data_IF_359007001313
#
_entry.id   IF_359007001313
#
_cell.length_a   1.000
_cell.length_b   1.000
_cell.length_c   1.000
_cell.angle_alpha   90.00
_cell.angle_beta   90.00
_cell.angle_gamma   90.00
#
_symmetry.space_group_name_H-M   'P 1'
#
loop_
_entity.id
_entity.type
_entity.pdbx_description
1 polymer ?
#
# COMPACT_ATOMS: atom_id res chain seq x y z
N UNK A 1 3.69 1.94 33.95
CA UNK A 1 2.79 0.60 33.41
C UNK A 1 3.69 0.09 32.73
N UNK A 2 4.87 -0.45 32.51
CA UNK A 2 5.89 -1.14 31.07
C UNK A 2 4.42 -2.16 30.26
N UNK A 3 4.47 -1.05 29.09
CA UNK A 3 3.14 -1.62 27.47
C UNK A 3 4.14 -2.33 27.16
N UNK A 4 3.47 -3.72 26.92
CA UNK A 4 4.47 -5.33 26.88
C UNK A 4 3.76 -5.11 25.27
N UNK A 5 4.76 -5.53 24.74
CA UNK A 5 4.67 -6.27 22.64
C UNK A 5 3.35 -7.10 23.02
N UNK A 6 2.38 -6.54 21.83
CA UNK A 6 1.43 -7.95 21.53
C UNK A 6 2.25 -7.76 20.56
N UNK A 7 2.01 -9.32 20.23
CA UNK A 7 1.91 -9.69 18.38
C UNK A 7 0.66 -9.86 17.81
N UNK A 8 -0.45 -9.96 18.53
CA UNK A 8 -1.98 -9.70 17.54
C UNK A 8 -1.94 -8.57 17.32
N UNK A 9 -1.64 -7.10 17.74
CA UNK A 9 -1.34 -5.91 17.24
C UNK A 9 -0.47 -5.69 15.92
N UNK A 10 0.89 -6.55 16.20
CA UNK A 10 1.80 -6.51 14.91
C UNK A 10 0.60 -7.24 14.23
N UNK A 11 0.49 -8.28 14.30
CA UNK A 11 -0.21 -9.04 13.01
C UNK A 11 -1.13 -8.16 12.41
N UNK A 12 -2.34 -7.68 12.83
CA UNK A 12 -3.06 -6.80 12.26
C UNK A 12 -3.06 -5.44 11.95
N UNK A 13 -1.84 -4.79 12.82
CA UNK A 13 -1.07 -3.12 12.01
C UNK A 13 -0.32 -3.65 10.49
N UNK A 14 0.59 -5.05 10.95
CA UNK A 14 0.92 -5.40 9.54
C UNK A 14 0.49 -5.62 8.13
N UNK A 15 -0.91 -6.29 8.34
CA UNK A 15 -1.49 -6.77 6.98
C UNK A 15 -2.82 -5.22 7.03
N UNK A 16 -3.06 -4.28 7.86
CA UNK A 16 -3.28 -3.19 7.39
C UNK A 16 -2.35 -2.15 6.91
N UNK A 17 -0.95 -2.47 7.40
CA UNK A 17 -0.22 -1.41 6.53
C UNK A 17 0.28 -2.03 5.25
N UNK A 18 -0.07 -3.23 5.21
CA UNK A 18 0.30 -3.97 3.87
C UNK A 18 -0.91 -3.23 2.48
N UNK A 19 -1.93 -3.21 2.94
CA UNK A 19 -3.41 -2.77 2.16
C UNK A 19 -3.20 -1.14 1.75
N UNK A 20 -2.74 -0.41 2.82
CA UNK A 20 -2.37 0.94 2.76
C UNK A 20 -1.81 1.41 1.42
N UNK A 21 -0.59 0.55 1.63
CA UNK A 21 0.65 0.67 0.85
C UNK A 21 0.52 0.43 -0.47
N UNK A 22 -0.09 -0.84 -0.47
CA UNK A 22 -0.98 -1.48 -1.80
C UNK A 22 -2.25 -0.52 -2.64
N UNK A 23 -2.57 0.59 -1.79
CA UNK A 23 -3.76 0.92 -2.06
C UNK A 23 -2.68 2.34 -2.82
N UNK A 24 -1.85 3.58 -2.07
CA UNK A 24 -1.04 4.11 -2.24
C UNK A 24 -0.28 3.56 -3.56
N UNK A 25 0.23 2.93 -3.70
CA UNK A 25 1.03 2.63 -5.46
C UNK A 25 0.21 2.16 -6.14
N UNK A 26 -0.91 1.27 -6.09
CA UNK A 26 -2.42 1.98 -6.93
C UNK A 26 -2.32 3.32 -7.51
N UNK A 27 -3.19 3.70 -6.88
CA UNK A 27 -3.04 5.93 -7.04
C UNK A 27 -2.03 6.10 -7.72
N UNK A 28 -0.72 5.68 -7.76
CA UNK A 28 0.32 6.47 -8.40
C UNK A 28 0.43 6.23 -9.78
N UNK A 29 -0.68 5.29 -10.19
CA UNK A 29 -0.03 4.82 -11.72
C UNK A 29 -1.44 5.56 -12.50
N UNK A 30 -2.20 6.52 -11.60
CA UNK A 30 -2.40 7.37 -12.14
C UNK A 30 -2.26 8.58 -12.82
N UNK A 31 -0.97 8.76 -12.15
CA UNK A 31 0.22 9.88 -12.80
C UNK A 31 0.59 9.37 -14.43
N UNK A 32 0.75 8.31 -14.52
CA UNK A 32 1.62 8.07 -15.68
C UNK A 32 0.48 7.18 -16.73
N UNK A 33 -1.02 7.38 -16.69
CA UNK A 33 -2.23 6.93 -17.47
C UNK A 33 -2.05 6.30 -18.63
N UNK A 34 -1.46 7.83 -19.23
CA UNK A 34 -1.51 7.74 -20.43
C UNK A 34 -0.72 7.07 -21.02
N UNK A 35 0.71 6.77 -20.50
CA UNK A 35 1.86 5.82 -20.71
C UNK A 35 1.55 4.54 -20.65
N UNK A 36 0.26 3.57 -19.47
CA UNK A 36 -0.22 2.95 -19.71
C UNK A 36 -0.92 2.48 -20.70
N UNK A 37 -2.23 3.24 -21.47
CA UNK A 37 -2.94 3.51 -22.20
C UNK A 37 -2.41 3.03 -23.34
N UNK A 38 -1.50 3.91 -23.73
CA UNK A 38 -0.69 3.86 -25.43
C UNK A 38 0.06 2.68 -25.41
N UNK A 39 0.93 1.77 -24.14
CA UNK A 39 1.34 0.75 -23.87
C UNK A 39 0.73 -0.46 -23.97
N UNK A 40 -1.01 -0.85 -23.62
CA UNK A 40 -2.21 -1.20 -24.57
C UNK A 40 -2.03 -1.37 -25.77
N UNK A 41 -2.21 0.19 -26.35
CA UNK A 41 -2.67 -0.20 -27.74
C UNK A 41 -1.57 -0.83 -28.63
N UNK A 42 -0.11 -0.07 -28.25
CA UNK A 42 0.41 -0.25 -29.36
C UNK A 42 1.79 -0.91 -29.09
N UNK A 43 1.93 -1.95 -27.58
CA UNK A 43 2.46 -2.50 -26.80
C UNK A 43 3.66 -1.47 -26.31
N UNK A 44 4.25 -2.23 -25.43
CA UNK A 44 5.61 -1.32 -24.45
C UNK A 44 6.57 -0.79 -25.15
N UNK A 45 7.31 -1.77 -26.10
CA UNK A 45 8.41 -1.95 -26.76
C UNK A 45 7.99 -0.42 -27.82
N UNK A 46 6.98 -0.23 -28.25
CA UNK A 46 6.61 0.26 -29.43
C UNK A 46 6.90 2.33 -28.76
N UNK A 47 5.95 1.59 -27.94
CA UNK A 47 5.67 3.12 -26.94
C UNK A 47 7.31 4.04 -26.56
N UNK A 48 8.09 2.57 -26.10
CA UNK A 48 9.88 3.19 -25.45
C UNK A 48 10.00 3.93 -27.08
N UNK A 49 9.99 3.08 -28.17
CA UNK A 49 10.38 3.44 -29.35
C UNK A 49 10.39 4.90 -29.74
N UNK A 50 9.27 4.83 -29.80
CA UNK A 50 8.41 6.40 -30.35
C UNK A 50 7.60 7.10 -29.49
N UNK A 51 8.50 7.30 -28.30
CA UNK A 51 7.74 8.32 -27.30
C UNK A 51 7.18 9.47 -27.44
N UNK A 52 8.13 10.34 -28.43
CA UNK A 52 8.02 11.63 -28.97
C UNK A 52 7.20 12.00 -29.76
N UNK A 53 7.19 10.44 -30.99
CA UNK A 53 5.78 10.72 -31.44
C UNK A 53 4.28 10.55 -31.08
N UNK A 54 4.65 9.96 -29.66
CA UNK A 54 3.32 9.74 -29.31
C UNK A 54 2.67 10.87 -28.34
N UNK A 55 3.90 11.95 -28.36
CA UNK A 55 3.72 13.13 -27.29
C UNK A 55 4.13 12.55 -25.87
N UNK A 56 4.95 11.84 -25.44
CA UNK A 56 5.76 10.87 -24.22
C UNK A 56 6.74 11.42 -23.82
N UNK A 57 7.17 11.95 -23.31
CA UNK A 57 8.60 13.12 -22.29
C UNK A 57 9.21 11.79 -22.65
N UNK A 58 10.80 11.89 -22.51
CA UNK A 58 11.93 11.07 -22.10
C UNK A 58 11.52 10.53 -20.59
N UNK A 59 11.14 11.79 -19.40
CA UNK A 59 10.96 11.86 -18.36
C UNK A 59 9.90 10.90 -17.76
N UNK A 60 8.79 11.25 -18.45
CA UNK A 60 7.40 10.25 -18.37
C UNK A 60 8.04 9.13 -18.49
N UNK A 61 8.93 8.29 -19.33
CA UNK A 61 9.39 6.56 -19.73
C UNK A 61 10.23 7.00 -18.41
N UNK A 62 11.22 7.48 -17.84
CA UNK A 62 12.34 7.29 -16.85
C UNK A 62 11.41 7.40 -15.58
N UNK A 63 10.93 7.85 -15.34
CA UNK A 63 10.26 7.78 -13.66
C UNK A 63 9.64 7.00 -13.60
N UNK A 64 8.57 6.49 -14.76
CA UNK A 64 7.59 5.61 -14.74
C UNK A 64 7.60 4.71 -13.46
N UNK A 65 8.56 3.78 -13.32
CA UNK A 65 9.09 3.22 -11.92
C UNK A 65 9.18 4.12 -10.96
N UNK A 66 9.73 4.85 -10.76
CA UNK A 66 10.11 5.64 -9.79
C UNK A 66 9.15 6.13 -8.71
N UNK A 67 7.77 6.51 -9.35
CA UNK A 67 6.31 6.78 -8.58
C UNK A 67 6.44 6.07 -7.99
N UNK A 68 5.71 4.77 -8.38
CA UNK A 68 5.58 3.86 -7.74
C UNK A 68 6.44 3.54 -6.28
N UNK A 69 7.37 3.79 -6.57
CA UNK A 69 8.63 3.74 -5.25
C UNK A 69 7.89 4.54 -4.33
N UNK A 70 7.51 5.99 -4.75
CA UNK A 70 7.58 7.35 -3.75
C UNK A 70 6.30 6.53 -2.94
N UNK A 71 5.33 6.57 -3.84
CA UNK A 71 4.08 6.63 -2.89
C UNK A 71 3.89 5.12 -2.44
N UNK A 72 4.81 4.36 -2.53
CA UNK A 72 4.59 3.25 -1.34
C UNK A 72 4.95 3.89 -0.49
N UNK A 73 6.43 4.22 0.17
CA UNK A 73 7.57 4.62 1.01
C UNK A 73 6.09 5.66 1.88
N UNK A 74 5.17 6.95 1.22
CA UNK A 74 4.14 7.42 1.72
C UNK A 74 3.29 6.61 2.39
N UNK A 75 2.62 5.30 1.46
CA UNK A 75 2.21 4.84 2.12
C UNK A 75 2.54 3.92 3.47
N UNK A 76 3.89 3.53 3.60
CA UNK A 76 4.48 3.20 5.03
C UNK A 76 4.27 4.18 5.87
N UNK A 77 4.93 5.36 5.50
CA UNK A 77 4.89 6.65 6.45
C UNK A 77 3.55 6.78 6.86
N UNK A 78 2.31 6.83 6.26
CA UNK A 78 1.18 6.74 6.42
C UNK A 78 0.57 6.29 7.42
N UNK A 79 0.66 4.56 7.30
CA UNK A 79 0.25 3.40 7.77
C UNK A 79 1.25 3.38 9.47
N UNK A 80 2.09 3.71 9.77
CA UNK A 80 2.75 4.05 10.50
C UNK A 80 2.30 5.26 11.53
N UNK A 81 1.67 6.15 11.15
CA UNK A 81 0.92 7.60 11.98
C UNK A 81 -0.08 6.89 12.20
N UNK A 82 -0.71 6.08 11.52
CA UNK A 82 -1.82 5.96 12.23
C UNK A 82 -1.82 4.73 13.03
N UNK A 83 -0.91 3.93 12.71
CA UNK A 83 -0.52 2.96 13.73
C UNK A 83 -0.22 3.42 15.07
N UNK A 84 0.87 4.54 15.06
CA UNK A 84 0.94 5.17 16.36
C UNK A 84 0.15 5.73 17.57
N UNK A 85 -0.47 6.41 16.42
CA UNK A 85 -1.86 7.61 16.93
C UNK A 85 -2.99 6.26 17.41
N UNK A 86 -3.48 5.19 17.00
CA UNK A 86 -4.15 4.40 17.79
C UNK A 86 -3.73 3.48 18.73
N UNK A 87 -2.38 3.04 18.73
CA UNK A 87 -1.72 2.85 19.97
C UNK A 87 -1.74 4.09 21.55
N UNK A 88 -1.42 5.06 20.44
CA UNK A 88 -1.41 6.01 21.82
C UNK A 88 -2.76 6.10 22.39
N UNK A 89 -3.76 5.96 21.62
CA UNK A 89 -5.40 6.80 21.88
C UNK A 89 -5.74 5.27 22.88
N UNK A 90 -5.05 4.06 22.26
CA UNK A 90 -5.90 3.30 22.84
C UNK A 90 -4.80 2.52 24.10
N UNK A 91 -3.65 3.09 24.36
CA UNK A 91 -2.69 2.95 25.41
C UNK A 91 -2.07 1.11 25.49
N UNK A 92 -2.02 1.20 24.00
CA UNK A 92 -0.98 0.14 23.92
C UNK A 92 0.36 0.17 23.86
N UNK A 93 1.40 -0.29 23.34
CA UNK A 93 3.03 -0.14 23.20
C UNK A 93 2.80 0.53 21.93
N UNK A 94 3.36 1.14 22.15
CA UNK A 94 3.99 1.87 20.92
C UNK A 94 5.12 1.12 19.87
N UNK A 95 6.15 0.18 20.87
CA UNK A 95 6.70 -0.02 20.21
C UNK A 95 6.44 -1.59 19.14
N UNK A 96 5.02 -1.89 19.15
CA UNK A 96 4.39 -2.53 18.49
C UNK A 96 4.31 -2.21 17.27
N UNK A 97 4.26 -0.72 17.07
CA UNK A 97 4.19 0.10 15.55
C UNK A 97 5.73 0.31 15.10
N UNK A 98 6.78 0.53 16.12
CA UNK A 98 7.98 0.45 15.31
C UNK A 98 8.68 -0.90 14.81
N UNK A 99 7.97 -2.25 15.15
CA UNK A 99 8.50 -3.59 14.58
C UNK A 99 7.55 -3.91 13.55
N UNK A 100 6.26 -3.70 13.30
CA UNK A 100 5.47 -2.90 12.23
C UNK A 100 6.21 -2.35 11.19
N UNK A 101 6.59 -1.09 10.73
CA UNK A 101 7.47 -0.12 10.38
C UNK A 101 8.46 -0.76 10.16
N UNK A 102 9.39 -1.61 10.40
CA UNK A 102 10.91 -2.28 10.19
C UNK A 102 10.79 -3.49 9.31
N UNK A 103 9.00 -4.44 9.71
CA UNK A 103 9.17 -5.51 9.32
C UNK A 103 8.56 -4.96 7.60
N UNK A 104 7.31 -4.03 7.54
CA UNK A 104 7.24 -3.68 6.39
C UNK A 104 8.32 -2.86 5.30
N UNK A 105 9.30 -2.38 6.05
CA UNK A 105 10.34 -1.41 5.39
C UNK A 105 10.75 -2.51 4.55
N UNK A 106 11.75 -3.61 5.65
CA UNK A 106 12.62 -4.46 5.02
C UNK A 106 12.18 -5.44 3.49
N UNK A 107 10.58 -6.05 4.41
CA UNK A 107 9.71 -6.53 2.79
C UNK A 107 9.81 -5.49 1.65
N UNK A 108 9.47 -4.71 1.69
CA UNK A 108 8.98 -3.68 1.01
C UNK A 108 10.96 -3.56 -0.18
N UNK A 109 11.69 -3.18 0.69
CA UNK A 109 12.90 -3.17 -0.05
C UNK A 109 13.61 -4.26 -0.77
N UNK A 110 13.40 -5.29 -0.26
CA UNK A 110 13.84 -6.76 -0.76
C UNK A 110 12.74 -7.25 -2.03
N UNK A 111 11.65 -6.44 -1.75
CA UNK A 111 10.82 -6.56 -3.45
C UNK A 111 9.84 -7.89 -2.63
N UNK A 112 9.52 -8.54 -1.04
CA UNK A 112 9.03 -9.29 -0.77
C UNK A 112 7.54 -9.52 -0.46
N UNK A 113 7.34 -7.93 -0.91
CA UNK A 113 5.58 -7.87 -0.71
C UNK A 113 4.28 -8.55 -1.72
N UNK A 114 5.44 -9.14 -2.97
CA UNK A 114 4.37 -9.96 -3.35
C UNK A 114 3.73 -8.94 -4.95
N UNK A 115 4.22 -7.83 -5.28
CA UNK A 115 3.98 -6.98 -5.35
C UNK A 115 3.00 -7.21 -7.25
N UNK A 116 3.86 -8.31 -7.76
CA UNK A 116 4.08 -9.15 -9.27
C UNK A 116 2.29 -9.87 -9.15
N UNK A 117 2.59 -10.68 -7.68
CA UNK A 117 1.15 -11.53 -7.96
C UNK A 117 -0.09 -10.50 -7.72
N UNK A 118 -0.39 -9.57 -7.46
CA UNK A 118 -1.59 -8.76 -6.81
C UNK A 118 -1.49 -7.53 -8.17
N UNK A 119 -0.85 -7.20 -8.92
CA UNK A 119 -0.82 -7.46 -10.58
C UNK A 119 -1.71 -7.53 -11.07
N UNK A 120 -2.47 -8.93 -10.88
CA UNK A 120 -3.03 -9.71 -11.86
C UNK A 120 -4.62 -9.42 -10.69
N UNK A 121 -4.34 -9.64 -9.60
CA UNK A 121 -6.08 -9.25 -9.58
C UNK A 121 -6.69 -7.60 -8.87
N UNK A 122 -5.25 -6.91 -9.43
CA UNK A 122 -5.54 -5.33 -9.65
C UNK A 122 -5.85 -4.75 -10.90
N UNK A 123 -5.19 -5.57 -12.10
CA UNK A 123 -5.52 -4.89 -13.32
C UNK A 123 -7.35 -5.99 -14.26
N UNK A 124 -8.56 -5.32 -13.63
CA UNK A 124 -9.09 -4.70 -14.70
C UNK A 124 -9.73 -6.24 -15.33
N UNK A 125 -10.33 -7.13 -14.95
CA UNK A 125 -11.25 -7.96 -15.78
C UNK A 125 -12.67 -7.78 -15.84
N UNK A 126 -13.35 -6.33 -15.17
CA UNK A 126 -14.30 -6.21 -14.99
C UNK A 126 -14.52 -4.23 -15.31
N UNK A 127 -13.38 -3.83 -15.38
CA UNK A 127 -13.52 -1.91 -16.12
C UNK A 127 -12.69 -2.00 -17.20
N UNK A 128 -13.39 -1.37 -18.20
CA UNK A 128 -12.13 -1.19 -19.42
C UNK A 128 -11.49 0.12 -19.08
N UNK A 129 -11.83 0.61 -18.61
CA UNK A 129 -11.01 2.36 -18.43
C UNK A 129 -10.05 2.21 -17.01
N UNK A 130 -8.80 2.25 -17.63
CA UNK A 130 -7.41 2.33 -16.66
C UNK A 130 -7.76 3.40 -15.15
N UNK A 131 -8.44 4.71 -15.05
CA UNK A 131 -8.31 5.20 -14.28
C UNK A 131 -9.44 5.26 -13.53
N UNK A 132 -10.58 4.45 -13.75
CA UNK A 132 -11.38 4.42 -13.11
C UNK A 132 -11.45 3.16 -12.30
N UNK A 133 -10.34 1.61 -13.06
CA UNK A 133 -9.77 1.22 -11.88
C UNK A 133 -8.94 1.59 -11.18
N UNK A 134 -7.80 1.69 -11.19
CA UNK A 134 -6.72 2.21 -10.39
C UNK A 134 -7.54 2.99 -9.22
N UNK A 135 -8.34 3.70 -9.62
CA UNK A 135 -9.42 4.69 -8.13
C UNK A 135 -10.21 3.52 -8.11
N UNK A 136 -10.99 2.54 -7.97
CA UNK A 136 -11.86 2.01 -7.26
C UNK A 136 -10.54 0.91 -6.64
N UNK A 137 -9.90 0.44 -7.27
CA UNK A 137 -8.89 -1.17 -6.64
C UNK A 137 -7.53 0.33 -5.25
N UNK A 138 -7.40 0.80 -6.01
CA UNK A 138 -6.84 1.81 -4.94
C UNK A 138 -7.67 2.26 -3.63
N UNK A 139 -8.70 2.50 -3.75
CA UNK A 139 -9.69 2.95 -2.83
C UNK A 139 -10.28 1.49 -2.21
N UNK A 140 -10.12 0.62 -2.72
CA UNK A 140 -11.02 -0.97 -2.15
C UNK A 140 -9.48 -0.99 -1.00
N UNK A 141 -8.52 -1.27 -1.50
CA UNK A 141 -7.10 -1.82 -0.42
C UNK A 141 -7.58 -0.51 0.47
N UNK A 142 -7.76 1.23 0.16
CA UNK A 142 -7.33 1.66 1.54
C UNK A 142 -8.74 1.53 2.01
N UNK A 143 -9.77 1.11 1.96
CA UNK A 143 -11.11 0.90 2.81
C UNK A 143 -10.55 -0.69 3.69
N UNK A 144 -9.81 -1.36 3.39
CA UNK A 144 -9.42 -2.85 3.86
C UNK A 144 -8.75 -2.41 5.00
N UNK A 145 -7.64 -1.81 4.67
CA UNK A 145 -6.31 -1.16 5.48
C UNK A 145 -7.08 -0.47 6.53
N UNK A 146 -8.25 0.74 6.16
CA UNK A 146 -8.56 1.38 7.36
C UNK A 146 -9.22 0.74 8.31
N UNK A 147 -10.85 -0.43 7.62
CA UNK A 147 -11.39 -1.10 8.42
C UNK A 147 -10.38 -1.52 9.59
N UNK A 148 -9.22 -2.71 8.93
CA UNK A 148 -8.46 -3.21 9.75
C UNK A 148 -7.85 -2.17 11.16
N UNK A 149 -7.83 -1.29 11.04
CA UNK A 149 -7.45 0.07 11.94
C UNK A 149 -8.56 -0.17 12.76
N UNK A 150 -9.12 0.32 12.56
CA UNK A 150 -10.39 1.23 13.06
C UNK A 150 -11.30 -0.04 14.01
N UNK A 151 -11.82 -1.31 12.99
CA UNK A 151 -12.47 -1.92 13.54
C UNK A 151 -12.78 -2.50 14.61
N UNK A 152 -13.86 -2.21 15.26
CA UNK A 152 -14.36 -3.06 16.68
C UNK A 152 -13.46 -4.42 17.00
N UNK A 153 -13.81 -5.11 16.29
CA UNK A 153 -13.60 -6.62 16.25
C UNK A 153 -12.11 -6.76 16.30
N UNK A 154 -11.45 -6.17 15.65
CA UNK A 154 -9.82 -5.91 15.47
C UNK A 154 -9.19 -5.66 16.91
N UNK A 155 -9.92 -4.40 17.29
CA UNK A 155 -9.18 -3.64 18.58
C UNK A 155 -9.78 -4.42 19.59
N UNK A 156 -11.14 -5.01 19.56
CA UNK A 156 -11.16 -6.26 21.12
C UNK A 156 -9.81 -7.18 21.04
N UNK A 157 -9.87 -7.64 20.06
CA UNK A 157 -8.65 -9.48 19.77
C UNK A 157 -7.68 -8.99 20.40
N UNK A 158 -7.20 -7.43 20.39
CA UNK A 158 -5.92 -6.78 20.39
C UNK A 158 -5.92 -6.84 22.02
N UNK A 159 -7.05 -5.69 22.55
CA UNK A 159 -7.39 -5.31 24.05
C UNK A 159 -6.78 -7.11 24.91
N UNK A 160 -8.13 -7.88 24.32
CA UNK A 160 -8.13 -9.52 25.30
C UNK A 160 -6.72 -9.84 25.32
N UNK A 161 -5.99 -9.72 24.45
CA UNK A 161 -4.65 -10.55 24.95
C UNK A 161 -3.74 -9.52 26.09
N UNK A 162 -3.69 -8.06 25.43
CA UNK A 162 -3.37 -7.26 26.85
C UNK A 162 -3.75 -7.34 27.85
N UNK A 163 -5.34 -7.96 28.16
CA UNK A 163 -5.44 -8.86 29.37
C UNK A 163 -5.07 -9.98 30.10
N UNK A 164 -5.17 -10.83 28.74
CA UNK A 164 -4.78 -12.14 29.18
C UNK A 164 -2.67 -11.89 30.02
N UNK A 165 -1.93 -10.90 29.61
CA UNK A 165 -0.78 -11.07 29.71
C UNK A 165 -0.27 -9.89 30.83
N UNK A 166 -1.41 -9.39 31.62
CA UNK A 166 -1.24 -8.93 32.67
C UNK A 166 -1.81 -9.73 33.62
#
# INVERSE_FOLDING_TARGET
>A
MKQKINYIQIIFHFIAAYFIIFSFRTFSWLRDIRLIELAQIHGPRYVMDNHEKLGITPGEVAYFNFWPGVYSLAGIVFAFILSIAISKIKKWSILNSFIVLVLIYLLYRYNALGWNYFRIFAIGRFINDYQLNFIVTGSFFLIIGLVIFFSRWTNRIIENQYLKTN
#
